data_IF_600978828787
#
_entry.id   IF_600978828787
#
_cell.length_a   1.000
_cell.length_b   1.000
_cell.length_c   1.000
_cell.angle_alpha   90.00
_cell.angle_beta   90.00
_cell.angle_gamma   90.00
#
_symmetry.space_group_name_H-M   'P 1'
#
loop_
_entity.id
_entity.type
_entity.pdbx_description
1 polymer ?
#
# COMPACT_ATOMS: atom_id res chain seq x y z
N UNK A 1 -7.32 -0.51 15.45
CA UNK A 1 -6.98 -1.85 14.52
C UNK A 1 -5.61 -1.45 14.89
N UNK A 2 -4.49 -2.51 14.71
CA UNK A 2 -3.30 -2.59 14.46
C UNK A 2 -2.92 -3.73 13.35
N UNK A 3 -2.10 -3.27 12.82
CA UNK A 3 -1.37 -4.76 11.70
C UNK A 3 -0.34 -4.62 11.51
N UNK A 4 0.34 -5.87 11.82
CA UNK A 4 1.75 -5.97 12.09
C UNK A 4 2.02 -6.78 10.58
N UNK A 5 3.44 -6.98 10.23
CA UNK A 5 3.86 -7.38 9.06
C UNK A 5 4.81 -7.52 8.91
N UNK A 6 5.93 -8.71 9.71
CA UNK A 6 7.69 -8.51 9.75
C UNK A 6 7.67 -6.97 10.41
N UNK A 7 8.47 -6.05 10.17
CA UNK A 7 8.72 -4.64 10.74
C UNK A 7 8.02 -4.12 10.76
N UNK A 8 7.23 -4.08 9.48
CA UNK A 8 6.18 -2.95 8.80
C UNK A 8 4.92 -3.38 9.79
N UNK A 9 4.80 -1.90 10.82
CA UNK A 9 3.58 -1.68 11.65
C UNK A 9 2.59 -0.46 11.48
N UNK A 10 1.53 -0.45 10.64
CA UNK A 10 0.58 -0.06 10.79
C UNK A 10 -0.75 0.49 11.45
N UNK A 11 -1.07 1.53 12.16
CA UNK A 11 -2.03 2.08 12.87
C UNK A 11 -3.27 2.21 12.25
N UNK A 12 -4.02 2.21 12.78
CA UNK A 12 -5.46 2.84 11.89
C UNK A 12 -6.27 3.37 13.18
N UNK A 13 -6.62 4.38 13.07
CA UNK A 13 -7.75 5.03 14.00
C UNK A 13 -8.70 5.88 13.05
N UNK A 14 -10.36 5.86 13.65
CA UNK A 14 -11.37 6.28 12.60
C UNK A 14 -12.24 6.96 13.21
N UNK A 15 -12.94 8.02 12.97
CA UNK A 15 -13.34 9.02 14.01
C UNK A 15 -14.46 9.79 12.64
N UNK A 16 -15.78 10.08 13.17
CA UNK A 16 -16.35 11.41 12.43
C UNK A 16 -15.90 12.44 12.13
N UNK A 17 -14.91 13.08 13.13
CA UNK A 17 -14.56 14.20 13.14
C UNK A 17 -12.61 14.03 12.93
N UNK A 18 -12.30 14.73 12.27
CA UNK A 18 -10.74 14.88 12.96
C UNK A 18 -10.03 14.62 14.41
N UNK A 19 -10.61 15.37 15.21
CA UNK A 19 -10.16 15.24 16.68
C UNK A 19 -10.41 13.94 17.04
N UNK A 20 -11.75 13.63 16.68
CA UNK A 20 -12.15 11.80 17.37
C UNK A 20 -11.57 10.87 16.75
N UNK A 21 -11.02 11.22 15.92
CA UNK A 21 -9.91 10.17 15.41
C UNK A 21 -8.36 10.48 15.67
N UNK A 22 -8.47 11.43 15.68
CA UNK A 22 -6.68 11.82 16.18
C UNK A 22 -6.72 11.51 17.68
N UNK A 23 -7.40 11.55 18.26
CA UNK A 23 -7.06 11.92 19.73
C UNK A 23 -6.66 10.35 20.52
N UNK A 24 -7.43 9.22 20.00
CA UNK A 24 -7.33 7.90 19.85
C UNK A 24 -5.66 7.38 19.18
N UNK A 25 -5.15 7.71 18.57
CA UNK A 25 -4.49 7.81 17.45
C UNK A 25 -3.57 7.89 18.40
N UNK A 26 -3.46 9.42 18.71
CA UNK A 26 -1.99 9.72 19.28
C UNK A 26 -2.15 9.50 20.84
N UNK A 27 -3.15 9.27 22.05
CA UNK A 27 -2.95 8.75 22.95
C UNK A 27 -2.39 7.15 22.87
N UNK A 28 -2.96 6.89 21.84
CA UNK A 28 -2.22 5.09 21.21
C UNK A 28 -0.31 5.23 20.84
N UNK A 29 0.17 6.03 20.15
CA UNK A 29 1.19 6.61 20.04
C UNK A 29 2.15 6.25 21.46
N UNK A 30 1.78 7.41 22.10
CA UNK A 30 1.97 7.86 23.70
C UNK A 30 2.25 6.16 24.35
N UNK A 31 1.44 5.36 24.32
CA UNK A 31 1.22 4.41 25.09
C UNK A 31 2.40 3.23 24.41
N UNK A 32 2.60 3.29 22.85
CA UNK A 32 3.42 2.35 21.83
C UNK A 32 4.93 2.87 22.10
N UNK A 33 4.71 4.30 22.07
CA UNK A 33 6.71 4.96 22.45
C UNK A 33 7.05 4.59 24.08
N UNK A 34 6.18 4.01 25.18
CA UNK A 34 6.62 3.85 26.37
C UNK A 34 6.86 2.25 25.92
N UNK A 35 6.08 1.45 25.36
CA UNK A 35 6.51 0.17 24.95
C UNK A 35 7.70 -0.35 24.51
N UNK A 36 7.99 0.59 22.99
CA UNK A 36 8.84 0.39 22.20
C UNK A 36 10.49 0.86 23.20
N UNK A 37 10.44 1.84 23.96
CA UNK A 37 11.20 2.13 24.69
C UNK A 37 11.77 1.21 26.09
N UNK A 38 10.90 0.78 26.46
CA UNK A 38 10.67 -0.18 27.65
C UNK A 38 11.44 -1.71 27.01
N UNK A 39 11.10 -1.76 25.57
CA UNK A 39 11.64 -2.91 25.26
C UNK A 39 12.92 -2.73 24.30
N UNK A 40 13.36 -1.70 24.27
CA UNK A 40 15.10 -1.59 23.77
C UNK A 40 14.64 -0.96 21.77
N UNK A 41 13.61 -1.18 21.01
CA UNK A 41 13.09 -0.94 20.02
C UNK A 41 13.08 0.47 19.62
N UNK A 42 14.09 0.69 18.58
CA UNK A 42 13.96 1.78 18.05
C UNK A 42 12.98 1.92 16.72
N UNK A 43 12.40 3.08 16.69
CA UNK A 43 11.90 2.86 15.54
C UNK A 43 11.86 4.43 14.67
N UNK A 44 12.11 4.40 13.62
CA UNK A 44 12.45 4.97 12.25
C UNK A 44 11.42 5.99 11.79
N UNK A 45 11.61 7.03 12.67
CA UNK A 45 10.54 7.97 12.52
C UNK A 45 10.57 8.56 10.98
N UNK A 46 12.04 8.70 10.26
CA UNK A 46 11.70 9.25 9.06
C UNK A 46 10.67 7.80 7.94
N UNK A 47 11.27 7.22 8.39
CA UNK A 47 10.44 5.83 7.27
C UNK A 47 8.82 5.79 7.67
N UNK A 48 8.51 6.78 9.06
CA UNK A 48 7.09 6.61 9.41
C UNK A 48 6.17 7.86 8.36
N UNK A 49 5.42 7.23 8.05
CA UNK A 49 4.30 8.22 7.25
C UNK A 49 2.58 8.01 7.62
N UNK A 50 2.37 9.35 7.58
CA UNK A 50 0.36 9.26 7.89
C UNK A 50 0.14 9.69 6.49
N UNK A 51 -1.24 9.25 6.69
CA UNK A 51 -2.16 9.15 5.27
C UNK A 51 -3.35 9.58 6.24
N UNK A 52 -4.40 10.04 5.52
CA UNK A 52 -5.54 10.37 5.90
C UNK A 52 -6.61 9.54 4.77
N UNK A 53 -7.77 8.92 5.14
CA UNK A 53 -8.22 8.26 4.44
C UNK A 53 -9.59 9.52 4.38
N UNK A 54 -10.17 10.29 3.82
CA UNK A 54 -10.80 11.53 3.50
C UNK A 54 -11.65 11.72 2.06
N UNK A 55 -12.81 11.79 2.10
CA UNK A 55 -13.25 12.68 0.38
C UNK A 55 -13.09 13.95 0.84
N UNK A 56 -13.26 14.40 1.96
CA UNK A 56 -12.75 16.45 2.14
C UNK A 56 -11.30 16.44 2.64
N UNK A 57 -11.26 18.09 1.95
CA UNK A 57 -10.19 18.68 2.39
C UNK A 57 -11.09 19.06 3.51
N UNK A 58 -10.16 18.55 4.56
CA UNK A 58 -10.66 19.34 5.93
C UNK A 58 -9.47 19.54 6.52
N UNK A 59 -8.85 20.60 7.28
CA UNK A 59 -7.64 20.96 7.90
C UNK A 59 -7.62 19.91 9.42
N UNK A 60 -6.78 19.00 9.36
CA UNK A 60 -6.28 17.78 10.37
C UNK A 60 -5.28 18.40 11.02
N UNK A 61 -5.58 17.87 12.24
CA UNK A 61 -4.32 18.14 13.44
C UNK A 61 -3.14 17.15 12.88
N UNK A 62 -1.88 18.04 13.43
CA UNK A 62 -0.97 16.97 13.40
C UNK A 62 -0.61 15.97 14.57
N UNK A 63 -0.13 14.84 13.61
CA UNK A 63 0.18 13.86 14.45
C UNK A 63 1.21 13.29 15.15
N UNK A 64 2.31 13.31 16.14
CA UNK A 64 3.28 13.32 16.56
C UNK A 64 3.94 12.00 16.84
N UNK A 65 5.33 11.49 16.55
CA UNK A 65 5.51 10.54 17.22
C UNK A 65 7.13 10.31 17.55
N UNK A 66 7.37 10.28 19.34
CA UNK A 66 8.63 10.98 19.88
C UNK A 66 8.92 12.52 19.85
N UNK A 67 7.60 13.14 19.94
CA UNK A 67 7.51 14.73 19.70
C UNK A 67 7.96 15.31 18.40
N UNK A 68 8.23 14.29 17.61
CA UNK A 68 8.26 14.88 15.76
C UNK A 68 6.99 15.32 15.01
N UNK A 69 6.52 16.16 14.10
CA UNK A 69 5.06 16.12 13.85
C UNK A 69 5.52 15.39 12.72
N UNK A 70 4.22 14.50 12.22
CA UNK A 70 4.33 13.90 10.98
C UNK A 70 3.47 14.23 9.73
N UNK A 71 4.36 14.54 8.71
CA UNK A 71 3.90 15.22 7.31
C UNK A 71 2.31 14.27 6.62
N UNK A 72 1.10 14.71 6.75
CA UNK A 72 0.18 14.18 6.11
C UNK A 72 0.42 13.59 4.64
N UNK A 73 0.63 12.42 4.00
CA UNK A 73 1.04 12.01 2.89
C UNK A 73 -0.04 12.40 2.09
N UNK A 74 -0.28 12.27 0.47
CA UNK A 74 -1.58 12.15 -0.31
C UNK A 74 -1.34 10.49 -0.85
N UNK A 75 -0.13 10.18 -1.15
CA UNK A 75 0.01 8.92 -1.37
C UNK A 75 1.47 7.73 -0.26
N UNK A 76 0.67 6.86 0.18
CA UNK A 76 2.03 5.92 1.24
C UNK A 76 2.02 4.73 0.63
N UNK A 77 3.18 3.88 0.52
CA UNK A 77 3.68 2.91 0.38
C UNK A 77 3.54 1.52 1.56
N UNK A 78 2.79 0.87 1.33
CA UNK A 78 2.51 -0.20 2.43
C UNK A 78 2.48 -1.46 1.92
N UNK A 79 3.94 -2.51 2.33
CA UNK A 79 3.58 -3.92 1.81
C UNK A 79 3.90 -4.16 0.04
N UNK A 80 4.53 -3.05 -0.52
CA UNK A 80 4.06 -2.99 -1.89
C UNK A 80 3.44 -2.31 -2.45
N UNK A 81 1.91 -1.82 -1.66
CA UNK A 81 1.01 -1.10 -2.55
C UNK A 81 1.21 0.51 -2.02
N UNK A 82 0.97 0.88 -3.23
CA UNK A 82 0.04 2.49 -3.17
C UNK A 82 -0.98 2.78 -2.47
N UNK A 83 -1.35 3.55 -1.32
CA UNK A 83 -2.37 3.64 -1.10
C UNK A 83 -2.33 5.12 -1.82
N UNK A 84 -3.51 5.93 -1.82
CA UNK A 84 -3.87 7.07 -2.16
C UNK A 84 -4.97 7.84 -1.19
N UNK A 85 -4.82 8.61 -0.96
CA UNK A 85 -6.21 9.16 0.12
C UNK A 85 -7.53 9.08 -0.22
N UNK A 86 -7.45 8.58 -1.70
CA UNK A 86 -9.04 8.63 -1.94
C UNK A 86 -9.37 7.09 -1.85
N UNK A 87 -8.31 6.25 -1.80
CA UNK A 87 -8.52 4.75 -2.31
C UNK A 87 -9.03 4.18 -4.05
N UNK A 88 -8.39 5.44 -4.49
CA UNK A 88 -8.76 5.23 -6.32
C UNK A 88 -7.51 4.00 -6.61
N UNK A 89 -6.24 4.12 -6.47
CA UNK A 89 -5.48 2.85 -6.30
C UNK A 89 -4.73 3.28 -8.02
N UNK A 90 -5.16 4.24 -8.34
CA UNK A 90 -4.76 5.08 -10.19
C UNK A 90 -3.03 4.77 -10.20
N UNK A 91 -2.26 5.10 -9.34
CA UNK A 91 -0.64 5.07 -9.06
C UNK A 91 -0.48 3.46 -9.42
N UNK A 92 -1.21 2.96 -8.19
CA UNK A 92 -0.91 1.52 -8.04
C UNK A 92 -1.22 0.76 -9.56
N UNK A 93 -2.34 0.92 -10.04
CA UNK A 93 -2.43 0.16 -11.22
C UNK A 93 -1.80 0.70 -12.43
N UNK A 94 -1.28 1.97 -12.48
CA UNK A 94 -0.58 2.09 -13.61
C UNK A 94 1.02 1.31 -13.26
N UNK A 95 1.33 1.37 -12.50
CA UNK A 95 2.71 0.62 -11.82
C UNK A 95 2.67 -1.06 -12.09
N UNK A 96 1.66 -1.57 -11.83
CA UNK A 96 1.01 -3.49 -12.14
C UNK A 96 1.19 -2.78 -13.50
N UNK A 97 0.25 -2.01 -14.63
CA UNK A 97 0.28 -2.62 -15.93
C UNK A 97 1.69 -2.36 -16.80
N UNK A 98 2.38 -1.27 -16.00
CA UNK A 98 4.26 -1.25 -15.92
C UNK A 98 5.13 -2.41 -16.30
N UNK A 99 4.28 -2.52 -14.88
CA UNK A 99 5.44 -4.01 -14.39
C UNK A 99 4.85 -5.18 -15.51
N UNK A 100 3.67 -5.66 -15.88
CA UNK A 100 3.24 -6.39 -16.44
C UNK A 100 3.46 -6.64 -17.89
N UNK A 101 3.51 -5.10 -17.98
CA UNK A 101 3.58 -5.07 -20.02
C UNK A 101 5.33 -5.43 -20.49
N UNK A 102 6.35 -5.06 -18.59
CA UNK A 102 7.97 -5.13 -18.88
C UNK A 102 7.98 -6.73 -18.99
N UNK A 103 7.29 -7.54 -18.19
CA UNK A 103 7.48 -8.86 -18.03
C UNK A 103 6.60 -9.43 -19.09
N UNK A 104 5.57 -9.12 -19.76
CA UNK A 104 5.31 -9.32 -21.08
C UNK A 104 6.34 -9.43 -22.11
N UNK A 105 6.72 -8.05 -22.39
CA UNK A 105 7.52 -7.94 -23.15
C UNK A 105 8.80 -8.83 -22.93
N UNK A 106 9.21 -9.39 -22.03
CA UNK A 106 10.64 -10.19 -22.07
C UNK A 106 10.70 -11.31 -22.00
N UNK A 107 9.01 -11.91 -22.10
CA UNK A 107 8.70 -13.16 -22.35
C UNK A 107 7.95 -13.36 -23.89
N UNK A 108 7.58 -12.45 -24.61
CA UNK A 108 7.08 -12.10 -25.84
C UNK A 108 7.63 -13.08 -27.11
N UNK A 109 8.75 -13.52 -26.61
CA UNK A 109 9.13 -14.46 -28.24
C UNK A 109 8.95 -15.86 -27.83
N UNK A 110 8.58 -16.09 -26.24
CA UNK A 110 7.76 -17.46 -25.89
C UNK A 110 6.69 -17.44 -25.96
N UNK A 111 5.97 -16.46 -26.23
CA UNK A 111 4.39 -16.31 -25.69
C UNK A 111 3.66 -16.14 -27.42
N UNK A 112 4.43 -15.85 -28.25
CA UNK A 112 3.94 -15.34 -29.05
C UNK A 112 3.60 -16.45 -30.44
N UNK A 113 2.37 -15.68 -31.44
CA UNK A 113 2.14 -17.19 -32.27
C UNK A 113 3.27 -17.84 -33.05
N UNK A 114 3.95 -16.97 -33.23
CA UNK A 114 5.49 -17.70 -34.29
C UNK A 114 6.69 -18.38 -33.17
N UNK A 115 6.46 -18.54 -31.76
CA UNK A 115 6.84 -19.37 -31.20
C UNK A 115 7.02 -20.82 -31.02
N UNK A 116 7.58 -21.45 -31.23
CA UNK A 116 7.79 -23.50 -31.40
C UNK A 116 7.57 -23.80 -30.10
N UNK A 117 7.33 -22.91 -29.08
CA UNK A 117 6.53 -23.76 -27.60
C UNK A 117 5.03 -24.25 -28.09
N UNK A 118 5.01 -25.20 -27.22
CA UNK A 118 3.54 -25.97 -27.29
C UNK A 118 2.55 -24.74 -26.43
N UNK A 119 1.64 -25.39 -26.70
CA UNK A 119 0.43 -24.52 -26.44
C UNK A 119 0.37 -24.88 -24.45
N UNK A 120 1.11 -25.94 -23.95
CA UNK A 120 0.40 -25.87 -22.49
C UNK A 120 1.97 -25.06 -21.82
N UNK A 121 3.04 -25.56 -22.49
CA UNK A 121 4.06 -24.41 -22.30
C UNK A 121 3.93 -22.98 -22.17
N UNK A 122 2.89 -22.47 -23.29
CA UNK A 122 2.88 -21.06 -23.20
C UNK A 122 2.06 -20.58 -22.19
N UNK A 123 0.86 -21.82 -21.91
CA UNK A 123 -0.01 -21.23 -21.14
C UNK A 123 0.90 -21.54 -19.41
N UNK A 124 1.52 -22.25 -19.13
CA UNK A 124 2.46 -22.55 -18.16
C UNK A 124 2.90 -21.24 -17.13
N UNK A 125 3.14 -20.68 -18.73
CA UNK A 125 4.42 -19.41 -18.70
C UNK A 125 3.27 -18.24 -17.83
N UNK A 126 2.45 -17.95 -18.78
CA UNK A 126 1.51 -17.14 -18.48
C UNK A 126 0.76 -17.21 -16.89
N UNK A 127 0.73 -18.58 -16.20
CA UNK A 127 0.08 -18.59 -15.25
C UNK A 127 1.15 -18.39 -14.12
N UNK A 128 2.11 -18.80 -14.43
CA UNK A 128 3.38 -18.87 -13.53
C UNK A 128 3.42 -17.39 -13.56
N UNK A 129 4.36 -16.58 -14.41
CA UNK A 129 4.85 -15.32 -14.41
C UNK A 129 4.24 -14.09 -14.43
N UNK A 130 3.00 -14.50 -15.77
CA UNK A 130 2.24 -13.37 -15.90
C UNK A 130 1.01 -12.92 -14.89
N UNK A 131 0.27 -14.07 -14.91
CA UNK A 131 -0.70 -13.97 -13.79
C UNK A 131 -0.77 -13.47 -12.76
N UNK A 132 0.39 -13.59 -11.87
CA UNK A 132 0.52 -13.30 -10.28
C UNK A 132 1.06 -12.05 -10.47
N UNK A 133 1.28 -11.23 -11.59
CA UNK A 133 1.30 -9.77 -11.49
C UNK A 133 0.17 -9.21 -11.22
N UNK A 134 -0.89 -9.23 -12.03
CA UNK A 134 -2.39 -9.20 -12.14
C UNK A 134 -3.24 -9.33 -10.88
N UNK A 135 -3.14 -10.58 -10.62
CA UNK A 135 -3.93 -11.31 -9.24
C UNK A 135 -3.20 -11.30 -7.83
N UNK A 136 -2.04 -10.68 -7.98
CA UNK A 136 -1.34 -11.30 -6.63
C UNK A 136 -2.39 -9.73 -5.89
N UNK A 137 -3.10 -9.92 -4.97
CA UNK A 137 -3.73 -8.44 -4.10
C UNK A 137 -4.75 -7.90 -4.70
N UNK A 138 -5.07 -8.54 -6.07
CA UNK A 138 -6.45 -7.49 -6.82
C UNK A 138 -7.43 -7.72 -5.60
N UNK A 139 -7.67 -8.47 -4.91
CA UNK A 139 -8.80 -8.31 -3.94
C UNK A 139 -8.81 -6.59 -3.21
N UNK A 140 -7.47 -6.02 -3.28
CA UNK A 140 -7.50 -5.10 -2.96
C UNK A 140 -7.72 -3.73 -3.22
N UNK A 141 -7.30 -3.62 -4.90
CA UNK A 141 -7.41 -2.77 -5.82
C UNK A 141 -8.60 -3.00 -6.82
N UNK A 142 -9.07 -4.04 -7.22
CA UNK A 142 -9.90 -4.47 -8.40
C UNK A 142 -11.10 -3.69 -7.85
N UNK A 143 -11.52 -3.22 -6.56
CA UNK A 143 -12.42 -2.38 -6.42
C UNK A 143 -12.72 -1.19 -6.23
N UNK A 144 -11.85 -0.73 -7.53
CA UNK A 144 -11.64 0.55 -7.47
C UNK A 144 -13.08 1.53 -8.70
N UNK A 145 -12.80 2.27 -9.07
CA UNK A 145 -13.90 3.05 -9.81
C UNK A 145 -13.03 2.32 -11.64
N UNK A 146 -14.26 1.79 -12.43
CA UNK A 146 -13.82 1.35 -13.37
C UNK A 146 -13.18 2.05 -14.60
N UNK A 147 -13.47 3.58 -14.75
CA UNK A 147 -12.39 4.75 -14.86
C UNK A 147 -10.84 4.63 -14.70
N UNK A 148 -10.28 4.12 -13.58
CA UNK A 148 -9.06 3.94 -12.65
C UNK A 148 -8.49 2.54 -13.24
N UNK A 149 -9.02 1.75 -13.70
CA UNK A 149 -8.94 0.62 -14.01
C UNK A 149 -8.00 0.23 -15.95
#
# INVERSE_FOLDING_TARGET
MISLYTDDTAILSQGKTPDKAIAPLQNYLKNLEAWLMRWKINLNVDKTQAIIFNKKNDDWPNVEVYGTPIEWKKEVKYLGFFLDKQLNFRSHTSLIKEKYNKAFRAQYSLICRNSSLNLNNKVLSYLAYLRPILTCASPIWACTARSNL
#
